data_IF_764622062918
#
_entry.id   IF_764622062918
#
_cell.length_a   1.000
_cell.length_b   1.000
_cell.length_c   1.000
_cell.angle_alpha   90.00
_cell.angle_beta   90.00
_cell.angle_gamma   90.00
#
_symmetry.space_group_name_H-M   'P 1'
#
loop_
_entity.id
_entity.type
_entity.pdbx_description
1 polymer ?
#
# COMPACT_ATOMS: atom_id res chain seq x y z
N UNK A 1 15.59 -3.38 18.37
CA UNK A 1 15.04 -4.28 17.18
C UNK A 1 14.25 -2.84 16.45
N UNK A 2 13.57 -3.46 15.56
CA UNK A 2 12.84 -2.29 14.54
C UNK A 2 11.84 -1.81 15.35
N UNK A 3 12.42 -1.16 16.43
CA UNK A 3 10.85 -0.79 17.44
C UNK A 3 9.87 0.26 16.82
N UNK A 4 10.01 1.12 15.75
CA UNK A 4 8.71 1.68 15.58
C UNK A 4 7.89 1.35 14.04
N UNK A 5 7.94 -0.19 14.19
CA UNK A 5 6.89 -0.76 12.77
C UNK A 5 5.65 -0.62 13.66
N UNK A 6 4.78 -0.42 13.73
CA UNK A 6 3.13 -0.70 14.17
C UNK A 6 2.41 -1.35 12.90
N UNK A 7 1.96 -2.82 13.47
CA UNK A 7 1.07 -3.07 12.29
C UNK A 7 -0.25 -2.35 12.50
N UNK A 8 -0.90 -2.19 11.49
CA UNK A 8 -2.19 -1.69 11.40
C UNK A 8 -3.02 -2.58 10.56
N UNK A 9 -4.51 -2.41 10.53
CA UNK A 9 -5.44 -3.17 9.86
C UNK A 9 -5.73 -2.70 8.43
N UNK A 10 -5.41 -3.14 7.51
CA UNK A 10 -5.76 -2.91 6.46
C UNK A 10 -7.12 -2.78 5.51
N UNK A 11 -7.69 -3.92 6.61
CA UNK A 11 -9.31 -4.24 6.01
C UNK A 11 -9.82 -3.16 6.92
N UNK A 12 -9.35 -2.47 7.70
CA UNK A 12 -10.57 -1.35 8.76
C UNK A 12 -10.07 -0.05 8.09
N UNK A 13 -9.45 -0.46 6.33
CA UNK A 13 -9.90 1.21 5.39
C UNK A 13 -11.13 1.05 4.85
N UNK A 14 -12.22 1.89 4.01
CA UNK A 14 -12.83 1.60 3.41
C UNK A 14 -13.00 0.89 2.35
N UNK A 15 -13.94 0.35 1.63
CA UNK A 15 -14.16 -0.85 1.01
C UNK A 15 -13.90 -0.46 -0.54
N UNK A 16 -13.67 0.75 -0.72
CA UNK A 16 -13.29 1.51 -1.95
C UNK A 16 -12.02 1.52 -1.93
N UNK A 17 -10.83 2.54 -1.32
CA UNK A 17 -9.87 2.11 -0.58
C UNK A 17 -9.08 1.17 -0.64
N UNK A 18 -9.38 -0.21 -0.38
CA UNK A 18 -9.07 -1.66 -0.44
C UNK A 18 -8.80 -2.10 -1.44
N UNK A 19 -9.70 -1.62 -2.20
CA UNK A 19 -10.06 -2.30 -3.93
C UNK A 19 -9.14 -1.28 -4.97
N UNK A 20 -9.02 -0.17 -4.43
CA UNK A 20 -7.69 0.32 -5.17
C UNK A 20 -6.64 0.00 -5.10
N UNK A 21 -5.74 -0.08 -3.74
CA UNK A 21 -4.46 -0.69 -3.74
C UNK A 21 -4.89 -2.48 -3.84
N UNK A 22 -5.90 -3.27 -4.16
CA UNK A 22 -5.80 -4.24 -4.60
C UNK A 22 -6.11 -4.76 -6.19
N UNK A 23 -6.50 -3.36 -6.85
CA UNK A 23 -6.23 -3.39 -8.14
C UNK A 23 -5.68 -2.12 -8.95
N UNK A 24 -5.51 -1.00 -8.57
CA UNK A 24 -4.68 -0.03 -9.14
C UNK A 24 -3.62 0.32 -8.11
N UNK A 25 -2.49 -0.46 -8.07
CA UNK A 25 -1.03 -0.55 -7.59
C UNK A 25 -0.26 -0.28 -8.51
N UNK A 26 0.64 0.61 -8.53
CA UNK A 26 1.88 0.91 -9.44
C UNK A 26 3.26 -0.24 -8.62
N UNK A 27 4.02 -0.70 -9.55
CA UNK A 27 5.06 -1.64 -9.68
C UNK A 27 5.85 -1.12 -10.09
N UNK A 28 7.26 -1.12 -9.81
CA UNK A 28 8.51 -0.29 -10.44
C UNK A 28 8.98 -1.58 -11.38
N UNK A 29 8.92 -2.56 -10.69
CA UNK A 29 9.31 -3.94 -11.39
C UNK A 29 8.96 -3.98 -13.45
N UNK A 30 7.26 -3.60 -13.30
CA UNK A 30 6.70 -3.68 -14.20
C UNK A 30 6.73 -2.38 -15.21
N UNK A 31 6.74 -1.13 -14.32
CA UNK A 31 6.72 0.12 -14.35
C UNK A 31 5.28 0.33 -15.10
N UNK A 32 4.21 -0.33 -13.82
CA UNK A 32 2.83 -0.10 -14.91
C UNK A 32 2.03 -0.30 -13.67
N UNK A 33 0.83 1.05 -13.54
CA UNK A 33 -0.46 1.14 -12.47
C UNK A 33 -1.89 -0.24 -13.53
N UNK A 34 -1.96 -0.47 -12.57
CA UNK A 34 -3.67 -0.91 -12.55
C UNK A 34 -3.20 -2.31 -12.42
N UNK A 35 -2.04 -2.95 -11.91
CA UNK A 35 -1.92 -4.21 -11.75
C UNK A 35 -2.52 -5.06 -10.29
N UNK A 36 -2.44 -4.55 -9.34
CA UNK A 36 -2.78 -4.57 -8.14
C UNK A 36 -1.58 -5.32 -7.18
N UNK A 37 -2.28 -5.30 -6.05
CA UNK A 37 -1.28 -6.30 -4.75
C UNK A 37 -1.96 -7.46 -4.69
N UNK A 38 -1.15 -8.33 -4.09
CA UNK A 38 -1.86 -9.50 -3.18
C UNK A 38 -0.98 -9.70 -1.66
N UNK A 39 -1.98 -10.13 -0.89
CA UNK A 39 -1.37 -10.09 0.41
C UNK A 39 -0.97 -8.36 1.54
N UNK A 40 -1.84 -7.22 1.24
CA UNK A 40 -1.60 -6.03 1.57
C UNK A 40 -1.52 -6.45 3.29
N UNK A 41 -0.41 -5.65 3.64
CA UNK A 41 0.13 -5.31 5.04
C UNK A 41 0.45 -3.95 5.20
N UNK A 42 -0.22 -3.30 5.82
CA UNK A 42 -1.00 -2.34 6.22
C UNK A 42 0.00 -1.91 7.74
N UNK A 43 1.30 -1.18 7.65
CA UNK A 43 1.93 -0.54 9.03
C UNK A 43 2.66 1.16 8.67
N UNK A 44 2.41 1.46 10.48
CA UNK A 44 3.04 3.18 10.45
C UNK A 44 4.51 2.86 10.84
N UNK A 45 5.73 3.41 9.84
CA UNK A 45 7.21 3.16 10.36
C UNK A 45 7.32 4.96 10.82
N UNK A 46 7.60 5.44 11.60
CA UNK A 46 8.07 7.05 11.74
C UNK A 46 7.23 7.72 11.54
N UNK A 47 6.12 7.44 12.12
CA UNK A 47 5.12 7.95 11.69
C UNK A 47 4.31 8.49 10.35
N UNK A 48 4.79 7.73 9.68
CA UNK A 48 4.32 7.57 8.18
C UNK A 48 3.48 6.50 7.59
N UNK A 49 2.46 6.20 7.46
CA UNK A 49 1.88 4.53 7.12
C UNK A 49 2.08 4.20 5.62
N UNK A 50 2.58 2.91 5.72
CA UNK A 50 2.65 2.15 4.41
C UNK A 50 2.27 1.20 4.10
N UNK A 51 1.82 0.98 2.86
CA UNK A 51 1.15 -0.67 2.39
C UNK A 51 1.80 -1.38 1.42
N UNK A 52 2.70 -2.48 2.39
CA UNK A 52 3.04 -3.19 1.41
C UNK A 52 2.45 -4.84 0.96
N UNK A 53 2.69 -4.98 -0.06
CA UNK A 53 1.87 -6.46 -1.03
C UNK A 53 2.80 -6.86 -2.04
N UNK A 54 2.20 -7.53 -2.62
CA UNK A 54 2.97 -8.44 -4.05
C UNK A 54 2.37 -8.39 -5.06
N UNK A 55 2.65 -7.80 -6.18
CA UNK A 55 2.35 -7.55 -6.74
C UNK A 55 1.99 -8.60 -8.06
N UNK A 56 0.60 -8.73 -8.33
CA UNK A 56 0.09 -10.24 -8.52
C UNK A 56 0.36 -10.32 -10.62
N UNK A 57 0.99 -9.10 -11.21
CA UNK A 57 1.89 -9.98 -11.99
C UNK A 57 3.10 -10.34 -12.46
N UNK A 58 3.67 -9.44 -11.54
CA UNK A 58 5.32 -10.05 -11.43
C UNK A 58 5.67 -10.73 -9.85
N UNK A 59 5.06 -10.64 -8.77
CA UNK A 59 5.44 -10.90 -7.56
C UNK A 59 6.50 -10.65 -6.91
N UNK A 60 6.43 -9.22 -7.06
CA UNK A 60 7.82 -8.59 -6.83
C UNK A 60 6.61 -7.39 -5.72
N UNK A 61 7.70 -7.30 -4.58
CA UNK A 61 7.35 -6.17 -3.79
C UNK A 61 7.05 -4.64 -4.03
N UNK A 62 5.73 -4.43 -3.86
CA UNK A 62 5.09 -3.33 -3.99
C UNK A 62 4.56 -2.23 -2.60
N UNK A 63 5.38 -1.39 -2.69
CA UNK A 63 4.97 -0.52 -1.38
C UNK A 63 4.74 1.01 -1.60
N UNK A 64 3.59 1.09 -0.88
CA UNK A 64 2.95 2.55 -1.15
C UNK A 64 2.84 3.11 0.19
N UNK A 65 3.07 4.32 -0.05
CA UNK A 65 3.56 5.09 0.91
C UNK A 65 2.46 6.20 0.92
N UNK A 66 1.84 6.20 2.77
CA UNK A 66 0.06 7.20 2.64
C UNK A 66 0.55 8.43 3.23
N UNK A 67 0.57 9.27 2.92
CA UNK A 67 1.14 10.67 2.92
C UNK A 67 -0.27 11.52 3.32
N UNK A 68 -0.48 12.29 4.19
CA UNK A 68 -1.83 12.67 4.01
C UNK A 68 -2.10 14.08 3.22
N UNK A 69 -0.97 14.34 2.33
CA UNK A 69 -1.31 15.20 1.42
C UNK A 69 -1.48 14.80 0.16
N UNK A 70 -1.87 13.17 -0.17
CA UNK A 70 -2.60 12.42 -1.09
C UNK A 70 -3.94 12.96 -1.41
N UNK A 71 -4.66 13.20 0.14
CA UNK A 71 -6.12 13.40 0.18
C UNK A 71 -6.79 14.79 0.64
N UNK A 72 -5.99 15.67 0.04
CA UNK A 72 -6.36 17.43 0.39
C UNK A 72 -6.20 18.16 -1.17
N UNK A 73 -7.40 17.42 -1.80
CA UNK A 73 -7.68 18.34 -3.36
C UNK A 73 -8.63 19.70 -3.37
N UNK A 74 -7.73 20.76 -2.72
CA UNK A 74 -8.48 21.47 -2.34
C UNK A 74 -9.64 22.10 -3.16
#
# INVERSE_FOLDING_TARGET
>A
MNENRVQRDFYARDSEEQQLFLTDTWCDNCQQLGLGMSDPEEYELYGLVFIEGKCNQCGDTVLTELTEDAFDDE
#
